data_IF_732997711728
#
_entry.id   IF_732997711728
#
_cell.length_a   1.000
_cell.length_b   1.000
_cell.length_c   1.000
_cell.angle_alpha   90.00
_cell.angle_beta   90.00
_cell.angle_gamma   90.00
#
_symmetry.space_group_name_H-M   'P 1'
#
loop_
_entity.id
_entity.type
_entity.pdbx_description
1 polymer ?
#
# COMPACT_ATOMS: atom_id res chain seq x y z
N UNK A 1 -13.83 5.30 -10.78
CA UNK A 1 -12.53 5.09 -10.24
C UNK A 1 -12.63 4.01 -9.23
N UNK A 2 -11.23 3.80 -8.98
CA UNK A 2 -10.91 2.38 -8.04
C UNK A 2 -9.78 3.04 -7.28
N UNK A 3 -9.93 3.27 -5.59
CA UNK A 3 -8.80 3.51 -5.12
C UNK A 3 -8.77 2.59 -3.90
N UNK A 4 -7.33 1.37 -4.02
CA UNK A 4 -7.15 0.48 -3.02
C UNK A 4 -5.42 1.43 -2.47
N UNK A 5 -6.25 0.91 -0.97
CA UNK A 5 -4.88 1.53 -0.28
C UNK A 5 -4.47 -0.15 0.64
N UNK A 6 -2.77 0.06 0.32
CA UNK A 6 -2.26 -1.23 1.44
C UNK A 6 -1.95 -0.28 3.06
N UNK A 7 -2.57 -0.47 3.85
CA UNK A 7 -2.05 -0.04 4.73
C UNK A 7 -0.51 -0.57 5.54
N UNK A 8 0.87 -0.37 5.37
CA UNK A 8 1.60 -0.80 5.81
C UNK A 8 1.50 -1.05 7.53
N UNK A 9 1.94 -1.92 7.87
CA UNK A 9 1.77 -2.89 8.91
C UNK A 9 0.65 -2.27 10.17
N UNK A 10 -0.46 -2.29 9.42
CA UNK A 10 -1.65 -2.23 10.16
C UNK A 10 -1.86 -3.86 10.39
N UNK A 11 -2.45 -4.24 11.29
CA UNK A 11 -3.12 -5.30 11.96
C UNK A 11 -4.31 -5.26 13.29
N UNK A 12 -5.31 -6.00 12.95
CA UNK A 12 -6.07 -6.54 13.94
C UNK A 12 -5.62 -6.98 15.05
N UNK A 13 -4.75 -6.85 15.99
CA UNK A 13 -4.07 -7.39 17.19
C UNK A 13 -5.48 -8.60 17.93
N UNK A 14 -6.60 -8.25 17.56
CA UNK A 14 -7.64 -9.38 18.31
C UNK A 14 -7.67 -10.29 17.88
N UNK A 15 -6.98 -10.73 16.46
CA UNK A 15 -6.91 -12.06 15.97
C UNK A 15 -6.11 -12.28 16.62
N UNK A 16 -4.86 -12.61 17.02
CA UNK A 16 -4.14 -12.64 17.71
C UNK A 16 -4.34 -13.44 18.90
N UNK A 17 -5.00 -12.71 19.69
CA UNK A 17 -5.14 -12.99 21.24
C UNK A 17 -6.08 -11.51 21.86
N UNK A 18 -6.48 -11.94 23.05
CA UNK A 18 -7.26 -10.91 24.27
C UNK A 18 -5.82 -10.10 24.34
N UNK A 19 -6.40 -8.86 24.04
CA UNK A 19 -5.51 -7.37 25.13
C UNK A 19 -6.00 -6.94 25.51
N UNK A 20 -6.00 -6.52 26.44
CA UNK A 20 -6.44 -5.34 27.31
C UNK A 20 -5.58 -3.94 26.98
N UNK A 21 -6.50 -2.94 26.42
CA UNK A 21 -5.85 -1.80 25.68
C UNK A 21 -6.61 -0.55 26.64
N UNK A 22 -5.63 0.72 26.70
CA UNK A 22 -6.11 1.77 27.64
C UNK A 22 -7.05 2.67 26.94
N UNK A 23 -6.85 1.96 25.50
CA UNK A 23 -7.92 3.07 24.23
C UNK A 23 -8.24 1.44 23.19
N UNK A 24 -8.88 2.40 22.26
CA UNK A 24 -9.70 1.56 21.23
C UNK A 24 -9.11 1.69 20.33
N UNK A 25 -8.14 0.55 19.82
CA UNK A 25 -6.95 0.06 18.44
C UNK A 25 -7.37 1.19 17.21
N UNK A 26 -8.90 0.72 16.79
CA UNK A 26 -9.34 1.23 15.60
C UNK A 26 -10.89 1.48 15.74
N UNK A 27 -10.91 2.65 16.54
CA UNK A 27 -11.93 3.40 16.54
C UNK A 27 -12.82 3.81 15.30
N UNK A 28 -12.28 4.55 14.78
CA UNK A 28 -12.61 5.01 13.36
C UNK A 28 -13.26 3.91 12.71
N UNK A 29 -12.31 2.98 12.13
CA UNK A 29 -12.53 1.45 11.34
C UNK A 29 -13.53 0.60 11.87
N UNK A 30 -13.74 0.70 13.22
CA UNK A 30 -14.91 -0.18 14.01
C UNK A 30 -16.45 0.68 13.91
N UNK A 31 -16.10 2.06 13.68
CA UNK A 31 -17.52 2.94 13.71
C UNK A 31 -17.99 2.51 12.18
N UNK A 32 -17.22 2.53 11.26
CA UNK A 32 -18.11 2.26 9.79
C UNK A 32 -18.92 1.02 10.02
N UNK A 33 -20.60 1.67 9.54
CA UNK A 33 -21.27 0.77 9.13
C UNK A 33 -22.01 0.76 7.90
N UNK A 34 -22.09 2.01 7.46
CA UNK A 34 -22.88 2.27 6.25
C UNK A 34 -22.16 2.00 4.75
N UNK A 35 -22.26 1.29 3.73
CA UNK A 35 -22.00 1.35 2.63
C UNK A 35 -20.39 0.26 2.37
N UNK A 36 -20.18 -0.30 3.44
CA UNK A 36 -19.23 -1.23 3.62
C UNK A 36 -19.47 -2.56 3.91
N UNK A 37 -18.41 -3.42 3.61
CA UNK A 37 -18.31 -4.72 3.65
C UNK A 37 -16.67 -5.15 4.73
N UNK A 38 -16.49 -5.63 5.61
CA UNK A 38 -15.48 -5.70 6.74
C UNK A 38 -15.24 -7.21 6.44
N UNK A 39 -13.69 -7.74 6.50
CA UNK A 39 -13.41 -9.19 6.31
C UNK A 39 -12.01 -9.66 6.66
N UNK A 40 -11.55 -11.03 6.61
CA UNK A 40 -10.28 -11.29 6.58
C UNK A 40 -9.99 -11.55 5.35
N UNK A 41 -8.98 -10.92 5.07
CA UNK A 41 -8.00 -11.53 4.26
C UNK A 41 -6.76 -12.68 4.22
N UNK A 42 -6.92 -13.90 3.70
CA UNK A 42 -6.01 -14.69 3.97
C UNK A 42 -4.38 -14.27 2.96
N UNK A 43 -3.36 -14.22 3.57
CA UNK A 43 -1.88 -14.16 3.00
C UNK A 43 -1.15 -14.98 2.93
N UNK A 44 -0.52 -15.33 2.28
CA UNK A 44 0.28 -16.37 1.84
C UNK A 44 1.68 -15.80 2.26
N UNK A 45 2.14 -14.90 2.27
CA UNK A 45 3.48 -13.68 2.80
C UNK A 45 3.67 -14.00 4.11
N UNK A 46 4.32 -14.60 4.96
CA UNK A 46 4.92 -14.40 6.11
C UNK A 46 5.85 -13.53 6.87
N UNK A 47 5.22 -12.36 7.21
CA UNK A 47 6.68 -11.05 7.54
C UNK A 47 6.67 -10.50 6.62
N UNK A 48 6.97 -9.06 6.40
CA UNK A 48 8.27 -8.19 5.90
C UNK A 48 7.59 -8.34 4.20
N UNK A 49 8.55 -8.39 3.41
CA UNK A 49 8.54 -8.65 2.02
C UNK A 49 7.36 -7.94 1.30
N UNK A 50 6.90 -6.51 1.56
CA UNK A 50 5.70 -5.93 1.12
C UNK A 50 5.23 -6.02 -0.36
N UNK A 51 6.02 -6.21 -1.60
CA UNK A 51 5.94 -6.62 -2.95
C UNK A 51 5.68 -7.89 -2.88
N UNK A 52 5.74 -8.62 -2.19
CA UNK A 52 4.75 -9.96 -2.74
C UNK A 52 3.42 -9.96 -2.16
N UNK A 53 3.29 -9.19 -1.23
CA UNK A 53 1.74 -8.95 -0.94
C UNK A 53 1.05 -7.75 -2.43
N UNK A 54 1.53 -7.05 -2.63
CA UNK A 54 1.54 -6.28 -3.14
C UNK A 54 1.09 -7.56 -4.86
N UNK A 55 1.76 -7.90 -4.88
CA UNK A 55 2.26 -8.95 -6.14
C UNK A 55 0.78 -10.00 -6.09
N UNK A 56 0.29 -10.81 -5.10
CA UNK A 56 -0.39 -11.92 -4.98
C UNK A 56 -1.92 -10.74 -4.89
N UNK A 57 -2.14 -9.63 -4.48
CA UNK A 57 -3.22 -8.34 -4.49
C UNK A 57 -3.60 -8.24 -6.05
N UNK A 58 -2.74 -8.25 -6.84
CA UNK A 58 -2.62 -7.58 -8.15
C UNK A 58 -2.87 -8.49 -9.05
N UNK A 59 -1.80 -10.02 -9.04
CA UNK A 59 -2.27 -10.60 -10.04
C UNK A 59 -3.08 -12.42 -9.53
N UNK A 60 -3.17 -12.08 -7.94
CA UNK A 60 -4.24 -13.19 -7.53
C UNK A 60 -3.59 -14.60 -7.82
N UNK A 61 -2.53 -14.28 -7.88
CA UNK A 61 -1.26 -15.24 -7.66
C UNK A 61 -0.85 -15.79 -6.69
N UNK A 62 -0.38 -16.48 -5.79
CA UNK A 62 0.08 -17.23 -4.49
C UNK A 62 1.76 -17.17 -4.60
N UNK A 63 2.51 -16.66 -3.37
CA UNK A 63 3.60 -16.91 -3.03
C UNK A 63 3.90 -18.19 -2.42
N UNK A 64 3.01 -18.95 -2.37
CA UNK A 64 3.21 -20.38 -1.59
C UNK A 64 3.45 -21.52 -2.48
N UNK A 65 3.54 -20.81 -4.09
CA UNK A 65 4.34 -21.75 -4.87
C UNK A 65 5.55 -21.85 -5.13
N UNK A 66 6.40 -20.30 -4.40
CA UNK A 66 7.73 -19.72 -4.74
C UNK A 66 8.91 -20.57 -3.91
N UNK A 67 9.91 -20.86 -3.91
CA UNK A 67 10.73 -20.80 -3.10
C UNK A 67 10.64 -19.96 -1.81
N UNK A 68 10.95 -21.04 -0.84
CA UNK A 68 10.87 -19.73 0.63
C UNK A 68 12.14 -18.42 0.29
N UNK A 69 11.90 -17.44 0.70
CA UNK A 69 12.63 -16.43 0.51
C UNK A 69 12.82 -15.42 -0.44
N UNK A 70 11.58 -16.08 -1.35
CA UNK A 70 11.60 -15.44 -3.02
C UNK A 70 11.36 -13.79 -2.64
N UNK A 71 11.66 -13.03 -3.49
CA UNK A 71 11.15 -11.36 -3.54
C UNK A 71 10.56 -10.98 -5.14
N UNK A 72 9.17 -11.13 -5.43
CA UNK A 72 8.89 -11.74 -6.84
C UNK A 72 9.26 -10.47 -7.22
N UNK A 73 9.28 -9.63 -7.33
CA UNK A 73 9.47 -8.07 -8.01
C UNK A 73 11.37 -7.74 -8.30
N UNK A 74 11.61 -8.92 -7.46
CA UNK A 74 13.62 -8.64 -7.51
C UNK A 74 14.14 -10.12 -8.54
N UNK A 75 12.95 -11.31 -8.62
CA UNK A 75 13.13 -12.11 -9.70
C UNK A 75 12.80 -12.96 -10.21
N UNK A 76 11.42 -12.91 -10.80
CA UNK A 76 10.34 -13.36 -11.40
C UNK A 76 9.27 -11.65 -12.42
N UNK A 77 9.73 -10.86 -12.22
CA UNK A 77 8.78 -9.81 -13.08
C UNK A 77 9.94 -9.67 -13.79
N UNK A 78 9.66 -9.77 -15.35
CA UNK A 78 10.48 -9.95 -16.73
C UNK A 78 9.58 -9.46 -17.61
N UNK A 79 8.30 -9.75 -17.56
CA UNK A 79 7.36 -9.04 -18.10
C UNK A 79 6.09 -8.74 -17.72
N UNK A 80 5.03 -8.29 -18.71
CA UNK A 80 3.85 -7.21 -18.54
C UNK A 80 3.32 -8.95 -17.44
N UNK A 81 2.95 -9.16 -16.42
CA UNK A 81 1.73 -10.06 -16.00
C UNK A 81 0.31 -9.93 -16.46
N UNK A 82 -0.22 -10.66 -16.17
CA UNK A 82 -2.18 -10.87 -16.09
C UNK A 82 -2.12 -10.10 -15.06
N UNK A 83 -2.66 -9.16 -14.60
CA UNK A 83 -3.23 -8.35 -13.34
C UNK A 83 -4.15 -7.83 -13.06
N UNK A 84 -4.60 -7.10 -12.20
CA UNK A 84 -5.98 -6.28 -12.04
C UNK A 84 -5.17 -5.06 -13.15
N UNK A 85 -4.08 -4.75 -12.71
CA UNK A 85 -3.75 -3.44 -13.60
C UNK A 85 -3.79 -3.50 -15.09
N UNK A 86 -3.26 -4.52 -15.72
CA UNK A 86 -3.37 -4.90 -17.04
C UNK A 86 -4.90 -5.14 -17.56
N UNK A 87 -5.92 -5.79 -17.11
CA UNK A 87 -7.25 -5.64 -17.04
C UNK A 87 -8.02 -4.35 -16.93
N UNK A 88 -7.64 -3.29 -16.30
CA UNK A 88 -8.55 -2.31 -15.92
C UNK A 88 -7.80 -1.29 -17.42
N UNK A 89 -6.83 -1.23 -17.45
CA UNK A 89 -5.70 -0.76 -18.78
C UNK A 89 -6.50 -1.10 -19.79
N UNK A 90 -6.87 -2.66 -20.06
CA UNK A 90 -7.38 -2.92 -21.50
C UNK A 90 -8.84 -2.55 -21.56
N UNK A 91 -9.31 -1.79 -20.72
CA UNK A 91 -10.81 -1.31 -20.54
C UNK A 91 -10.90 0.41 -19.99
N UNK A 92 -9.81 0.91 -20.56
CA UNK A 92 -9.23 2.07 -21.08
C UNK A 92 -9.27 3.25 -19.44
N UNK A 93 -8.61 2.08 -18.27
CA UNK A 93 -8.56 2.55 -17.21
C UNK A 93 -7.03 3.34 -17.07
N UNK A 94 -6.63 4.86 -16.73
CA UNK A 94 -5.63 5.35 -16.25
C UNK A 94 -5.16 4.57 -14.93
N UNK A 95 -4.14 4.10 -15.16
CA UNK A 95 -3.63 2.98 -13.63
C UNK A 95 -2.17 4.11 -13.20
N UNK A 96 -2.45 4.76 -11.55
CA UNK A 96 -1.43 4.77 -11.10
C UNK A 96 -1.25 4.07 -9.84
N UNK A 97 0.11 4.24 -9.64
CA UNK A 97 0.69 3.72 -8.06
C UNK A 97 1.23 4.75 -7.31
N UNK A 98 0.87 5.00 -6.04
CA UNK A 98 1.67 6.14 -5.20
C UNK A 98 2.08 5.14 -3.65
N UNK A 99 3.62 5.68 -3.58
CA UNK A 99 4.39 4.75 -2.53
C UNK A 99 4.97 5.97 -2.02
N UNK A 100 5.00 6.41 -0.71
CA UNK A 100 5.66 7.65 0.00
C UNK A 100 7.34 7.04 0.38
N UNK A 101 8.01 6.28 -0.11
CA UNK A 101 8.97 6.22 -0.06
C UNK A 101 10.38 5.94 -1.45
N UNK A 102 11.41 5.65 -1.45
CA UNK A 102 12.20 5.27 -2.33
C UNK A 102 12.28 4.50 -3.26
N UNK A 103 12.00 5.32 -4.74
CA UNK A 103 11.72 4.41 -5.87
C UNK A 103 12.47 3.10 -6.19
N UNK A 104 13.59 2.73 -5.61
CA UNK A 104 14.46 1.89 -5.20
C UNK A 104 14.10 0.19 -4.97
N UNK A 105 13.46 0.94 -4.01
CA UNK A 105 12.67 0.13 -3.18
C UNK A 105 12.00 -1.07 -3.62
N UNK A 106 12.54 -2.41 -3.17
CA UNK A 106 12.37 -3.15 -4.01
C UNK A 106 12.03 -3.50 -5.39
N UNK A 107 12.89 -2.30 -6.02
CA UNK A 107 13.01 -2.36 -7.53
C UNK A 107 11.52 -1.47 -8.29
N UNK A 108 10.69 -0.91 -7.15
CA UNK A 108 9.41 -0.81 -7.85
C UNK A 108 9.71 0.15 -9.14
N UNK A 109 10.68 1.28 -9.01
CA UNK A 109 11.06 2.21 -10.54
C UNK A 109 10.70 1.19 -11.79
N UNK A 110 11.16 0.03 -11.53
CA UNK A 110 11.32 -0.65 -12.71
C UNK A 110 9.82 -1.91 -13.31
N UNK A 111 9.22 -2.21 -12.03
CA UNK A 111 8.64 -3.06 -12.03
C UNK A 111 6.99 -2.50 -11.96
N UNK A 112 6.95 -1.29 -11.47
CA UNK A 112 5.40 -0.80 -11.72
C UNK A 112 5.22 -0.30 -12.86
N UNK A 113 5.92 0.37 -14.29
CA UNK A 113 6.04 0.71 -15.15
C UNK A 113 5.82 -0.97 -16.54
N UNK A 114 6.31 -1.90 -15.44
CA UNK A 114 6.48 -3.29 -16.05
C UNK A 114 5.02 -3.84 -16.05
N UNK A 115 4.26 -3.49 -15.09
CA UNK A 115 2.76 -4.14 -14.84
C UNK A 115 1.95 -3.43 -15.48
N UNK A 116 2.28 -2.29 -16.45
CA UNK A 116 1.18 -1.20 -16.30
C UNK A 116 0.87 0.04 -16.31
N UNK A 117 1.54 0.65 -14.81
CA UNK A 117 0.90 1.31 -14.29
C UNK A 117 1.49 2.48 -15.27
N UNK A 118 0.59 3.92 -15.60
CA UNK A 118 0.76 4.86 -16.45
C UNK A 118 1.51 6.25 -15.53
N UNK A 119 1.53 6.22 -14.22
CA UNK A 119 1.86 7.21 -13.57
C UNK A 119 2.49 6.33 -12.62
N UNK A 120 3.87 6.84 -11.70
CA UNK A 120 4.31 6.03 -10.43
C UNK A 120 4.44 7.60 -9.40
N UNK A 121 4.05 7.79 -8.46
CA UNK A 121 4.97 8.84 -7.56
C UNK A 121 5.20 8.15 -5.97
N UNK A 122 6.75 8.52 -6.42
CA UNK A 122 7.25 8.22 -5.16
C UNK A 122 7.92 9.52 -4.11
N UNK A 123 8.92 9.64 -3.39
CA UNK A 123 9.04 10.16 -1.77
C UNK A 123 9.48 11.83 -2.36
N UNK A 124 9.91 12.02 -3.66
CA UNK A 124 9.82 13.03 -4.51
C UNK A 124 8.88 13.90 -4.53
N UNK A 125 7.72 13.19 -4.67
CA UNK A 125 6.67 13.55 -5.60
C UNK A 125 5.57 14.30 -4.33
N UNK A 126 5.53 13.87 -2.73
CA UNK A 126 5.22 14.11 -1.29
C UNK A 126 5.47 15.27 -1.05
N UNK A 127 4.98 15.95 -0.09
CA UNK A 127 5.80 16.96 0.81
C UNK A 127 6.58 16.53 2.26
N UNK A 128 7.59 16.46 2.05
CA UNK A 128 8.36 16.04 2.98
C UNK A 128 8.80 16.77 3.80
N UNK A 129 7.79 17.48 4.48
CA UNK A 129 8.07 18.09 6.00
C UNK A 129 7.01 17.70 6.40
N UNK A 130 5.68 16.54 6.20
CA UNK A 130 4.63 16.02 6.76
C UNK A 130 5.37 15.38 7.00
N UNK A 131 5.77 14.41 8.22
CA UNK A 131 6.79 13.84 8.97
C UNK A 131 6.18 12.83 10.17
N UNK A 132 5.74 12.00 10.36
CA UNK A 132 5.87 11.01 11.61
C UNK A 132 6.70 10.24 11.27
N UNK A 133 7.73 10.18 12.49
CA UNK A 133 8.76 9.68 13.02
C UNK A 133 9.66 10.34 11.76
N UNK A 134 10.44 9.16 10.76
CA UNK A 134 10.98 9.60 9.56
C UNK A 134 10.38 8.97 8.37
N UNK A 135 8.96 9.01 8.02
CA UNK A 135 8.32 8.42 7.09
C UNK A 135 7.47 9.68 6.86
N UNK A 136 6.55 9.65 5.88
CA UNK A 136 5.77 10.58 5.32
C UNK A 136 4.31 9.98 6.24
N UNK A 137 3.54 11.18 6.30
CA UNK A 137 2.42 10.39 6.63
C UNK A 137 1.02 9.85 6.07
N UNK A 138 0.57 9.37 6.81
CA UNK A 138 -0.85 8.63 6.09
C UNK A 138 -1.81 9.71 5.29
N UNK A 139 -1.75 10.73 6.55
CA UNK A 139 -2.63 11.95 6.07
C UNK A 139 -2.02 12.66 4.58
N UNK A 140 -0.43 12.45 4.25
CA UNK A 140 0.04 13.45 3.13
C UNK A 140 -0.31 12.37 2.27
N UNK A 141 -0.44 11.11 2.13
CA UNK A 141 -0.39 10.48 1.19
C UNK A 141 -1.80 10.27 0.93
N UNK A 142 -2.78 10.43 1.59
CA UNK A 142 -4.34 10.27 1.22
C UNK A 142 -4.79 11.93 0.81
N UNK A 143 -4.48 12.64 1.23
CA UNK A 143 -4.35 14.22 0.57
C UNK A 143 -4.04 13.99 -0.71
N UNK A 144 -3.08 13.78 -1.20
CA UNK A 144 -2.34 13.05 -2.44
C UNK A 144 -2.88 12.52 -3.65
N UNK A 145 -3.80 11.17 -3.17
CA UNK A 145 -4.74 10.16 -3.48
C UNK A 145 -5.85 11.74 -3.75
N UNK A 146 -6.22 11.61 -3.19
CA UNK A 146 -7.62 13.11 -3.24
C UNK A 146 -7.47 13.97 -4.53
N UNK A 147 -6.42 14.33 -4.39
CA UNK A 147 -5.64 15.94 -5.15
C UNK A 147 -5.87 15.39 -6.80
N UNK A 148 -5.50 13.52 -6.83
CA UNK A 148 -5.06 13.03 -8.39
C UNK A 148 -6.44 12.49 -8.42
N UNK A 149 -7.80 11.84 -7.87
CA UNK A 149 -8.59 11.98 -7.99
C UNK A 149 -9.45 13.52 -8.60
N UNK A 150 -9.17 14.18 -7.87
CA UNK A 150 -9.67 15.94 -8.09
C UNK A 150 -9.41 16.28 -9.42
N UNK A 151 -8.17 16.20 -9.72
CA UNK A 151 -7.71 16.21 -10.72
C UNK A 151 -7.77 15.85 -12.33
N UNK A 152 -8.88 14.88 -12.15
CA UNK A 152 -8.96 13.75 -13.23
C UNK A 152 -10.02 14.53 -14.57
N UNK A 153 -9.76 14.14 -15.26
CA UNK A 153 -10.78 14.45 -16.55
C UNK A 153 -11.90 13.97 -16.33
N UNK A 154 -12.63 14.88 -16.70
CA UNK A 154 -14.39 14.33 -16.50
C UNK A 154 -14.39 12.64 -17.50
N UNK A 155 -14.09 12.73 -18.12
CA UNK A 155 -14.23 11.03 -18.65
C UNK A 155 -12.89 9.98 -18.38
N UNK A 156 -12.02 10.38 -17.67
CA UNK A 156 -11.21 9.25 -17.21
C UNK A 156 -11.77 8.47 -16.28
N UNK A 157 -11.18 7.26 -16.60
CA UNK A 157 -12.13 6.26 -15.66
C UNK A 157 -10.18 5.97 -14.99
N UNK A 158 -9.94 5.72 -13.61
CA UNK A 158 -9.31 5.81 -13.02
C UNK A 158 -8.72 4.78 -11.94
N UNK A 159 -7.94 4.25 -11.69
CA UNK A 159 -7.14 3.08 -11.03
C UNK A 159 -5.87 3.25 -10.18
N UNK A 160 -6.04 4.34 -8.40
CA UNK A 160 -5.03 4.23 -7.69
C UNK A 160 -4.76 2.85 -6.90
N UNK A 161 -3.79 2.37 -7.10
CA UNK A 161 -3.11 1.58 -6.15
C UNK A 161 -1.67 2.05 -5.08
N UNK A 162 -2.12 2.17 -3.85
CA UNK A 162 -1.44 3.10 -2.86
C UNK A 162 -0.80 1.85 -1.69
N UNK A 163 0.56 2.61 -1.04
CA UNK A 163 0.93 1.60 -0.13
C UNK A 163 1.45 3.05 0.75
N UNK A 164 1.21 2.58 1.91
CA UNK A 164 1.36 4.05 2.74
C UNK A 164 2.77 3.82 3.55
N UNK A 165 3.54 4.49 4.45
CA UNK A 165 4.64 3.87 4.95
C UNK A 165 4.89 4.40 6.73
N UNK A 166 3.83 5.29 6.47
CA UNK A 166 4.37 5.88 7.90
C UNK A 166 4.19 5.32 9.56
N UNK A 167 3.85 4.01 9.19
CA UNK A 167 3.45 2.95 10.03
C UNK A 167 4.72 1.61 10.28
N UNK A 168 5.74 1.87 8.79
CA UNK A 168 6.30 0.98 8.98
C UNK A 168 7.70 0.46 9.91
N UNK A 169 7.95 -0.65 10.38
CA UNK A 169 8.59 -0.85 11.72
C UNK A 169 10.30 -0.19 11.92
N UNK A 170 10.85 -0.37 13.23
CA UNK A 170 11.63 -0.07 13.59
C UNK A 170 11.28 1.06 14.58
N UNK A 171 10.27 0.70 15.80
CA UNK A 171 10.34 1.48 16.77
C UNK A 171 11.04 1.56 17.65
N UNK A 172 12.71 1.53 17.39
CA UNK A 172 13.59 1.11 18.21
C UNK A 172 14.46 2.44 18.46
N UNK A 173 14.02 3.34 18.48
CA UNK A 173 14.95 4.96 18.45
C UNK A 173 13.90 5.66 18.74
N UNK A 174 13.69 6.76 19.51
CA UNK A 174 13.28 7.67 20.03
C UNK A 174 13.20 8.97 19.21
N UNK A 175 11.95 9.69 18.84
CA UNK A 175 11.91 10.84 17.57
C UNK A 175 11.30 11.95 18.18
N UNK A 176 11.44 13.24 18.03
CA UNK A 176 11.18 14.27 18.69
C UNK A 176 9.61 14.96 18.20
N UNK A 177 9.00 13.84 17.28
CA UNK A 177 7.92 14.20 16.00
C UNK A 177 6.76 13.09 16.94
N UNK A 178 7.28 11.85 17.90
CA UNK A 178 6.44 10.86 18.16
C UNK A 178 6.25 10.63 19.07
N UNK A 179 5.41 11.12 20.06
CA UNK A 179 5.45 11.28 21.72
C UNK A 179 4.26 9.58 22.16
N UNK A 180 4.14 9.27 21.44
CA UNK A 180 3.57 7.82 22.09
C UNK A 180 4.50 6.65 23.14
N UNK A 181 4.64 6.48 23.67
CA UNK A 181 4.98 5.66 25.05
C UNK A 181 4.58 4.13 24.36
N UNK A 182 5.39 3.09 24.29
CA UNK A 182 5.44 1.98 23.92
C UNK A 182 5.14 1.08 25.39
#
# INVERSE_FOLDING_TARGET
TIIVVMSESYADLSVVGDFLTNEQVTPYYDSLQDNIMKGHALSSVFGAKTPNSEWEYMTGNSMAFLPSGSVVYQQYISDTPTSIVSNLKNIGYTCVTMHPYYETGWSRNAVYPTMGFDETHFIDDFDQTKLLRKYITDQELYESIVERYESKKANEDLFIMSISMQNHGGYTEEYPNFNEQI
#
